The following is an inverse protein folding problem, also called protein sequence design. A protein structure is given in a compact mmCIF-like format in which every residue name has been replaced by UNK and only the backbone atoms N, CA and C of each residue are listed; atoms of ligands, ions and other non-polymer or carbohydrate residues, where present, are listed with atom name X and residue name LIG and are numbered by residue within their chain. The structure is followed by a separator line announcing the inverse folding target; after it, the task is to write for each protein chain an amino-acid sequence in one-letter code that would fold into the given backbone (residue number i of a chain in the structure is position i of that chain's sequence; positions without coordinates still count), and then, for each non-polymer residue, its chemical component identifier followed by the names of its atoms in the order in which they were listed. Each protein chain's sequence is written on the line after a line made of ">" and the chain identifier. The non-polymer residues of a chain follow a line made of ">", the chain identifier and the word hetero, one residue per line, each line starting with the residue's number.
data_IF_760705577554
#
_entry.id   IF_760705577554
#
_cell.length_a   1.000
_cell.length_b   1.000
_cell.length_c   1.000
_cell.angle_alpha   90.00
_cell.angle_beta   90.00
_cell.angle_gamma   90.00
#
_symmetry.space_group_name_H-M   'P 1'
#
loop_
_entity.id
_entity.type
_entity.pdbx_description
1 polymer ?
#
# COMPACT_ATOMS: atom_id res chain seq x y z
N UNK A 1 -10.82 11.45 6.65
CA UNK A 1 -11.63 10.28 7.13
C UNK A 1 -11.54 9.18 6.31
N UNK A 2 -10.63 7.81 6.36
CA UNK A 2 -10.39 6.90 5.82
C UNK A 2 -11.87 6.25 5.29
N UNK A 3 -12.90 6.32 5.11
CA UNK A 3 -13.81 4.76 4.96
C UNK A 3 -12.89 3.36 5.01
N UNK A 4 -14.10 2.78 5.80
CA UNK A 4 -13.34 1.34 6.75
C UNK A 4 -13.58 0.67 5.53
N UNK A 5 -12.61 -0.75 5.61
CA UNK A 5 -12.32 -1.52 4.60
C UNK A 5 -14.11 -2.36 4.28
N UNK A 6 -15.22 -2.84 5.61
CA UNK A 6 -16.69 -3.46 5.13
C UNK A 6 -17.24 -2.73 5.10
N UNK A 7 -17.25 -1.08 4.66
CA UNK A 7 -18.12 0.15 4.14
C UNK A 7 -17.94 0.08 2.94
N UNK A 8 -16.51 -0.37 2.59
CA UNK A 8 -16.08 -0.42 0.98
C UNK A 8 -16.79 -1.27 0.16
N UNK A 9 -16.72 -2.50 1.14
CA UNK A 9 -17.15 -3.74 0.46
C UNK A 9 -18.86 -3.62 0.01
N UNK A 10 -19.46 -2.78 1.14
CA UNK A 10 -21.14 -2.94 1.18
C UNK A 10 -21.21 -1.94 0.00
N UNK A 11 -20.63 -0.94 -0.55
CA UNK A 11 -20.80 -0.23 -1.79
C UNK A 11 -20.23 -1.01 -2.28
N UNK A 12 -19.75 -1.85 -2.81
CA UNK A 12 -19.54 -3.03 -4.28
C UNK A 12 -20.54 -3.84 -4.16
N UNK A 13 -21.42 -4.33 -3.37
CA UNK A 13 -22.59 -4.79 -3.17
C UNK A 13 -23.81 -3.86 -3.59
N UNK A 14 -23.48 -2.99 -3.96
CA UNK A 14 -24.95 -2.22 -5.01
C UNK A 14 -24.99 -2.71 -6.22
N UNK A 15 -26.43 -2.73 -6.56
CA UNK A 15 -27.05 -3.23 -7.47
C UNK A 15 -26.95 -5.06 -7.83
N UNK A 16 -26.54 -5.46 -6.32
CA UNK A 16 -26.38 -6.97 -6.14
C UNK A 16 -27.79 -7.13 -5.23
N UNK A 17 -28.28 -8.71 -5.39
CA UNK A 17 -28.81 -9.16 -4.03
C UNK A 17 -28.44 -9.52 -3.35
N UNK A 18 -28.99 -8.97 -1.74
CA UNK A 18 -27.90 -9.06 -0.57
C UNK A 18 -29.45 -9.37 0.64
N UNK A 19 -28.68 -10.12 1.38
CA UNK A 19 -29.92 -10.17 2.76
C UNK A 19 -29.57 -9.49 4.24
N UNK A 20 -30.24 -9.11 4.54
CA UNK A 20 -30.21 -7.93 5.77
C UNK A 20 -30.99 -8.46 6.87
N UNK A 21 -30.56 -8.52 8.17
CA UNK A 21 -30.88 -9.20 9.09
C UNK A 21 -30.62 -8.04 10.06
N UNK A 22 -32.24 -7.34 10.63
CA UNK A 22 -32.52 -6.21 11.48
C UNK A 22 -31.99 -6.79 13.12
N UNK A 23 -31.78 -5.78 13.86
CA UNK A 23 -31.63 -6.03 15.18
C UNK A 23 -33.04 -6.99 16.16
N UNK A 24 -34.19 -6.67 15.23
CA UNK A 24 -35.60 -6.91 15.77
C UNK A 24 -35.45 -8.58 15.02
N UNK A 25 -34.34 -9.09 14.23
CA UNK A 25 -35.22 -10.30 13.75
C UNK A 25 -35.59 -10.65 12.41
N UNK A 26 -36.10 -9.57 11.45
CA UNK A 26 -36.95 -9.64 10.50
C UNK A 26 -35.83 -9.85 9.61
N UNK A 27 -35.97 -10.39 8.54
CA UNK A 27 -34.98 -10.77 7.34
C UNK A 27 -35.43 -10.35 6.21
N UNK A 28 -34.26 -9.14 5.60
CA UNK A 28 -35.17 -9.00 4.58
C UNK A 28 -33.95 -9.08 3.24
N UNK A 29 -34.46 -9.77 2.01
CA UNK A 29 -33.64 -10.33 0.65
C UNK A 29 -33.99 -9.46 -0.41
N UNK A 30 -33.43 -8.74 -0.94
CA UNK A 30 -33.66 -7.88 -1.91
C UNK A 30 -32.55 -7.32 -2.70
N UNK A 31 -32.85 -6.32 -4.35
CA UNK A 31 -31.75 -5.69 -4.49
C UNK A 31 -31.25 -4.15 -3.73
N UNK A 32 -29.86 -4.43 -3.24
CA UNK A 32 -29.25 -3.06 -2.78
C UNK A 32 -29.29 -2.27 -3.67
N UNK A 33 -30.09 -0.75 -3.86
CA UNK A 33 -29.84 0.44 -4.61
C UNK A 33 -28.49 1.24 -4.40
N UNK A 34 -28.43 1.27 -2.93
CA UNK A 34 -28.15 2.29 -2.49
C UNK A 34 -27.56 1.87 -1.13
N UNK A 35 -26.10 1.99 -0.71
CA UNK A 35 -25.51 1.96 0.67
C UNK A 35 -25.11 3.32 1.18
N UNK A 36 -25.27 3.59 2.08
CA UNK A 36 -24.79 4.94 2.92
C UNK A 36 -23.85 4.58 3.73
N UNK A 37 -22.29 5.63 3.98
CA UNK A 37 -21.53 5.41 4.90
C UNK A 37 -21.70 4.88 6.08
N UNK A 38 -23.36 5.64 7.11
CA UNK A 38 -23.82 5.15 8.18
C UNK A 38 -24.43 3.55 7.63
N UNK A 39 -24.26 3.00 6.97
CA UNK A 39 -25.06 1.61 6.70
C UNK A 39 -26.82 1.80 6.23
N UNK A 40 -27.40 3.01 5.95
CA UNK A 40 -28.59 2.82 5.87
C UNK A 40 -28.28 2.35 4.34
N UNK A 41 -29.54 1.80 4.39
CA UNK A 41 -29.64 0.60 3.15
C UNK A 41 -30.98 0.79 2.37
N UNK A 42 -31.38 1.41 1.23
CA UNK A 42 -31.90 1.32 0.02
C UNK A 42 -32.13 0.12 -0.62
N UNK A 43 -33.44 -0.48 -0.85
CA UNK A 43 -33.74 -2.19 -0.87
C UNK A 43 -34.61 -1.66 -2.38
N UNK A 44 -34.77 -2.35 -3.23
CA UNK A 44 -36.21 -2.70 -4.13
C UNK A 44 -35.91 -4.61 -4.05
N UNK A 45 -37.31 -5.13 -4.55
CA UNK A 45 -38.15 -6.51 -4.82
C UNK A 45 -37.57 -7.44 -3.71
N UNK A 46 -38.33 -7.05 -3.07
CA UNK A 46 -37.66 -7.63 -1.49
C UNK A 46 -38.75 -8.26 -1.28
N UNK A 47 -38.14 -9.80 -0.48
CA UNK A 47 -38.88 -11.13 0.47
C UNK A 47 -38.82 -10.73 1.67
N UNK A 48 -39.76 -9.99 2.48
CA UNK A 48 -39.30 -10.34 4.01
C UNK A 48 -39.69 -11.30 4.69
N UNK A 49 -39.03 -11.91 5.55
CA UNK A 49 -39.24 -13.02 6.30
C UNK A 49 -39.62 -11.80 8.08
N UNK A 50 -40.54 -12.27 8.59
CA UNK A 50 -40.70 -11.40 10.06
C UNK A 50 -40.83 -12.76 10.81
N UNK A 51 -40.48 -12.23 12.36
CA UNK A 51 -40.08 -13.13 13.17
C UNK A 51 -41.02 -14.58 13.91
N UNK A 52 -42.26 -14.23 13.13
CA UNK A 52 -43.01 -15.58 13.25
C UNK A 52 -43.02 -16.36 12.03
N UNK A 53 -42.25 -16.03 10.97
CA UNK A 53 -41.86 -16.72 9.70
C UNK A 53 -42.99 -16.55 8.54
N UNK A 54 -43.65 -15.41 8.78
CA UNK A 54 -44.59 -14.90 7.63
C UNK A 54 -43.71 -14.31 7.00
N UNK A 55 -44.18 -14.80 5.40
CA UNK A 55 -43.54 -14.19 4.15
C UNK A 55 -44.07 -12.83 3.79
N UNK A 56 -43.48 -11.88 3.41
CA UNK A 56 -43.95 -10.98 2.78
C UNK A 56 -43.36 -10.28 1.44
N UNK A 57 -43.72 -9.46 0.65
CA UNK A 57 -43.07 -9.01 -0.59
C UNK A 57 -43.58 -7.37 -0.62
N UNK A 58 -42.18 -6.53 -0.97
CA UNK A 58 -42.40 -5.56 -0.54
C UNK A 58 -41.71 -4.65 -2.23
N UNK A 59 -42.28 -3.96 -2.51
CA UNK A 59 -41.22 -2.83 -3.77
C UNK A 59 -40.30 -2.10 -3.17
N UNK A 60 -40.22 -1.21 -2.06
CA UNK A 60 -39.39 -0.84 -2.02
C UNK A 60 -38.68 -0.49 -0.48
N UNK A 61 -37.68 -0.65 -0.12
CA UNK A 61 -37.30 -0.24 1.84
C UNK A 61 -36.55 0.72 1.80
N UNK A 62 -36.56 1.51 2.54
CA UNK A 62 -35.26 2.04 3.66
C UNK A 62 -34.77 1.40 4.88
N UNK A 63 -33.80 1.15 5.10
CA UNK A 63 -33.94 0.60 6.33
C UNK A 63 -32.63 1.61 7.13
N UNK A 64 -32.93 1.95 8.22
CA UNK A 64 -31.53 2.62 8.88
C UNK A 64 -30.14 1.65 9.16
N UNK A 65 -29.58 2.66 9.13
CA UNK A 65 -27.92 1.29 9.24
C UNK A 65 -27.81 0.85 10.80
N UNK A 66 -27.95 1.91 11.66
CA UNK A 66 -27.95 1.36 13.65
C UNK A 66 -28.95 0.20 13.83
N UNK A 67 -30.19 -0.02 12.43
CA UNK A 67 -31.07 -1.15 13.07
C UNK A 67 -30.86 -2.58 12.61
N UNK A 68 -29.73 -2.46 11.33
CA UNK A 68 -29.07 -3.65 10.77
C UNK A 68 -27.87 -4.60 11.76
N UNK A 69 -28.38 -5.65 12.18
CA UNK A 69 -27.33 -6.46 12.32
C UNK A 69 -26.41 -7.20 11.62
N UNK A 70 -26.75 -7.37 10.53
CA UNK A 70 -25.61 -7.93 9.25
C UNK A 70 -26.33 -8.32 8.14
N UNK A 71 -25.30 -8.30 7.38
CA UNK A 71 -25.46 -8.13 5.85
C UNK A 71 -24.86 -9.53 5.45
N UNK A 72 -25.88 -10.68 4.35
CA UNK A 72 -25.51 -11.38 3.64
C UNK A 72 -24.46 -10.49 2.17
N UNK A 73 -23.55 -10.71 1.46
CA UNK A 73 -23.08 -10.22 0.57
C UNK A 73 -22.86 -11.19 -0.50
N UNK A 74 -22.93 -11.16 -1.95
CA UNK A 74 -22.69 -12.23 -2.79
C UNK A 74 -21.43 -12.71 -2.81
N UNK A 75 -20.87 -13.99 -3.06
CA UNK A 75 -19.72 -14.62 -3.08
C UNK A 75 -18.82 -14.04 -3.72
N UNK A 76 -19.37 -13.27 -4.94
CA UNK A 76 -18.59 -12.62 -5.66
C UNK A 76 -17.47 -11.61 -5.51
N UNK A 77 -17.65 -10.77 -4.44
CA UNK A 77 -17.07 -9.88 -3.57
C UNK A 77 -16.03 -10.59 -2.63
N UNK A 78 -16.07 -11.65 -2.54
CA UNK A 78 -14.98 -12.70 -1.53
C UNK A 78 -13.65 -12.20 -2.52
N UNK A 79 -13.20 -11.97 -3.72
CA UNK A 79 -12.33 -11.44 -4.32
C UNK A 79 -11.87 -10.20 -4.64
N UNK A 80 -12.99 -9.06 -4.18
CA UNK A 80 -12.62 -8.36 -3.61
C UNK A 80 -11.33 -7.37 -3.88
N UNK A 81 -11.43 -6.49 -4.60
CA UNK A 81 -9.41 -5.78 -4.13
C UNK A 81 -9.46 -5.14 -3.17
N UNK A 82 -10.31 -5.06 -2.13
CA UNK A 82 -10.34 -4.04 -0.60
C UNK A 82 -9.62 -5.45 0.46
N UNK A 83 -9.99 -6.82 -0.06
CA UNK A 83 -9.17 -7.97 0.84
C UNK A 83 -7.95 -7.62 0.45
N UNK A 84 -7.01 -7.29 -0.20
CA UNK A 84 -5.90 -7.74 -0.59
C UNK A 84 -5.16 -6.47 0.53
N UNK A 85 -4.20 -7.31 1.71
CA UNK A 85 -3.53 -6.25 2.19
C UNK A 85 -2.64 -5.71 1.08
N UNK A 86 -2.78 -4.02 1.52
CA UNK A 86 -1.80 -3.14 0.64
C UNK A 86 -0.67 -3.38 0.77
N UNK A 87 0.23 -4.48 0.52
CA UNK A 87 1.34 -5.05 1.10
C UNK A 87 2.45 -3.54 0.45
N UNK A 88 3.22 -3.28 1.65
CA UNK A 88 4.00 -2.21 1.30
C UNK A 88 4.37 -1.68 0.09
N UNK A 89 4.03 -0.67 -0.32
CA UNK A 89 3.87 -0.40 -2.13
C UNK A 89 6.30 -0.96 -2.20
N UNK A 90 5.89 -1.72 -2.73
CA UNK A 90 7.53 -2.53 -2.97
C UNK A 90 8.56 -1.08 -3.45
N UNK A 91 8.96 -0.66 -2.37
CA UNK A 91 9.95 0.74 -2.63
C UNK A 91 10.20 0.16 -4.07
N UNK A 92 10.41 0.23 -5.38
CA UNK A 92 11.23 0.68 -6.43
C UNK A 92 12.53 2.13 -5.86
N UNK A 93 12.72 1.88 -5.12
CA UNK A 93 13.66 2.88 -4.22
C UNK A 93 14.71 2.02 -3.94
N UNK A 94 15.67 1.24 -4.99
CA UNK A 94 17.17 1.52 -4.88
C UNK A 94 17.89 0.21 -4.98
N UNK A 95 17.39 -0.78 -5.78
CA UNK A 95 18.21 -2.35 -6.08
C UNK A 95 18.80 -1.57 -7.54
N UNK A 96 18.52 -0.92 -7.95
CA UNK A 96 19.12 -1.02 -9.43
C UNK A 96 20.44 0.08 -9.41
N UNK A 97 20.37 1.65 -8.02
CA UNK A 97 21.58 2.71 -8.77
C UNK A 97 22.51 2.38 -7.77
N UNK A 98 22.24 1.63 -6.49
CA UNK A 98 23.38 1.53 -5.95
C UNK A 98 24.68 0.14 -6.62
N UNK A 99 23.94 -0.84 -7.45
CA UNK A 99 24.53 -1.93 -7.81
C UNK A 99 25.85 -1.18 -9.29
N UNK A 100 25.11 -0.27 -9.82
CA UNK A 100 25.78 0.51 -10.91
C UNK A 100 26.97 1.30 -10.38
N UNK A 101 26.79 2.04 -9.14
CA UNK A 101 27.87 2.70 -8.68
C UNK A 101 28.63 1.96 -7.72
N UNK A 102 28.40 0.79 -7.27
CA UNK A 102 29.53 -0.13 -6.71
C UNK A 102 30.52 -0.71 -8.37
N UNK A 103 29.77 -1.19 -8.99
CA UNK A 103 30.52 -1.67 -10.17
C UNK A 103 31.12 -0.98 -10.98
N UNK A 104 31.21 0.88 -11.06
CA UNK A 104 32.20 1.71 -11.67
C UNK A 104 33.26 1.97 -10.61
N UNK A 105 33.06 1.58 -9.17
CA UNK A 105 33.77 1.98 -8.22
C UNK A 105 35.21 0.87 -8.52
N UNK A 106 34.47 -0.35 -8.44
CA UNK A 106 35.19 -1.40 -8.58
C UNK A 106 36.01 -1.73 -10.18
N UNK A 107 36.23 -0.83 -11.15
CA UNK A 107 36.78 -0.89 -12.34
C UNK A 107 37.79 0.27 -11.91
N UNK A 108 38.21 0.92 -10.70
CA UNK A 108 39.05 2.17 -10.59
C UNK A 108 40.20 1.46 -9.77
N UNK A 109 40.32 0.66 -9.28
CA UNK A 109 41.26 0.12 -8.88
C UNK A 109 42.24 -1.68 -8.65
N UNK A 110 42.66 -1.61 -9.46
CA UNK A 110 43.78 -2.88 -9.32
C UNK A 110 43.67 -3.50 -10.82
N UNK A 111 44.74 -2.94 -12.01
CA UNK A 111 45.21 -4.22 -12.31
C UNK A 111 46.91 -3.44 -12.60
N UNK A 112 47.43 -3.99 -11.67
CA UNK A 112 48.60 -4.42 -12.21
C UNK A 112 48.85 -5.94 -12.49
N UNK A 113 49.38 -5.98 -14.17
CA UNK A 113 49.91 -6.99 -14.26
C UNK A 113 49.91 -6.36 -16.37
N UNK A 114 51.22 -6.51 -16.53
CA UNK A 114 51.69 -7.25 -17.70
C UNK A 114 52.18 -5.92 -18.92
N UNK A 115 53.65 -6.11 -18.95
CA UNK A 115 54.30 -5.92 -20.49
C UNK A 115 54.89 -4.18 -21.23
N UNK A 116 55.91 -4.80 -21.25
CA UNK A 116 57.13 -3.87 -22.09
C UNK A 116 57.75 -3.01 -21.83
N UNK A 117 59.19 -3.79 -22.32
CA UNK A 117 59.89 -2.73 -23.05
C UNK A 117 61.03 -1.99 -22.45
N UNK A 118 61.80 -2.12 -22.50
CA UNK A 118 63.30 -1.26 -22.97
C UNK A 118 64.24 -0.32 -21.90
N UNK A 119 65.12 -0.67 -21.71
CA UNK A 119 66.51 0.24 -21.86
C UNK A 119 66.48 1.15 -21.31
N UNK A 120 67.47 1.78 -20.00
CA UNK A 120 68.21 2.94 -20.25
C UNK A 120 68.62 4.04 -18.77
N UNK A 121 69.67 3.27 -18.28
CA UNK A 121 70.78 4.09 -17.72
C UNK A 121 70.30 5.43 -16.68
N UNK A 122 70.35 5.61 -15.61
CA UNK A 122 71.05 6.93 -14.94
C UNK A 122 69.54 7.44 -14.14
N UNK A 123 69.70 7.82 -12.94
CA UNK A 123 71.62 8.39 -11.99
C UNK A 123 70.45 9.47 -11.13
N UNK A 124 71.06 9.63 -9.59
CA UNK A 124 70.74 10.56 -9.36
C UNK A 124 69.76 10.19 -8.46
N UNK A 125 69.41 10.39 -6.97
CA UNK A 125 70.00 11.21 -5.38
C UNK A 125 69.26 12.25 -5.22
N UNK A 126 68.78 12.30 -3.83
CA UNK A 126 68.17 13.32 -3.26
C UNK A 126 66.83 13.22 -2.93
N UNK A 127 66.45 13.36 -2.03
CA UNK A 127 66.96 13.45 -0.40
C UNK A 127 65.17 13.76 0.42
N UNK A 128 65.11 12.85 1.45
CA UNK A 128 64.16 12.84 2.36
C UNK A 128 64.85 14.21 3.35
N UNK A 129 64.03 14.91 3.81
CA UNK A 129 64.36 15.71 4.76
C UNK A 129 63.49 17.15 4.94
N UNK A 130 62.28 17.18 5.42
CA UNK A 130 62.08 18.29 5.98
C UNK A 130 60.61 18.65 6.95
N UNK A 131 60.41 18.33 8.12
CA UNK A 131 59.79 18.72 9.31
C UNK A 131 59.15 20.05 8.87
N UNK A 132 58.04 20.71 9.49
CA UNK A 132 57.67 22.14 9.31
C UNK A 132 56.59 21.89 9.55
N UNK A 133 55.48 22.15 10.84
CA UNK A 133 54.79 23.03 11.69
C UNK A 133 53.99 23.58 11.59
N UNK A 134 52.57 23.38 12.17
CA UNK A 134 51.70 24.41 12.77
C UNK A 134 51.40 25.66 12.37
N UNK A 135 50.30 25.98 12.06
CA UNK A 135 49.13 26.44 12.50
C UNK A 135 47.73 26.80 12.58
N UNK A 136 47.19 26.77 13.59
CA UNK A 136 45.79 27.66 13.95
C UNK A 136 44.67 28.20 12.94
N UNK A 137 43.48 27.78 12.56
CA UNK A 137 42.48 28.56 12.28
C UNK A 137 41.23 28.51 12.42
N UNK A 138 41.00 29.02 13.98
CA UNK A 138 39.15 29.28 14.33
C UNK A 138 38.49 30.06 12.89
N UNK A 139 37.05 29.70 13.35
CA UNK A 139 35.99 30.42 13.06
C UNK A 139 34.46 29.77 12.62
N UNK A 140 33.96 29.63 13.17
CA UNK A 140 32.41 30.39 13.54
C UNK A 140 32.34 31.35 11.99
N UNK A 141 31.24 30.86 11.19
CA UNK A 141 29.79 30.78 12.16
C UNK A 141 28.56 31.67 11.37
N UNK A 142 27.12 31.88 11.08
CA UNK A 142 26.67 33.18 10.49
C UNK A 142 25.38 32.17 9.85
N UNK A 143 24.12 32.26 10.48
CA UNK A 143 22.80 32.79 9.73
C UNK A 143 22.73 31.88 8.46
#
# INVERSE_FOLDING_TARGET
>A
MSIGVPIKVLHEAEGHVVTCETITGEVYRGKLIEAEDNMNCQMTQITVTYRDGRVGNLENVYIRGSKIRFLILPDMLKNAPMFKKQGAKTGTAGRGKSAILRAQAARGRGRGAGGGGGGGRGGNKGGWQGQGQQSSGRGRGGL
#
